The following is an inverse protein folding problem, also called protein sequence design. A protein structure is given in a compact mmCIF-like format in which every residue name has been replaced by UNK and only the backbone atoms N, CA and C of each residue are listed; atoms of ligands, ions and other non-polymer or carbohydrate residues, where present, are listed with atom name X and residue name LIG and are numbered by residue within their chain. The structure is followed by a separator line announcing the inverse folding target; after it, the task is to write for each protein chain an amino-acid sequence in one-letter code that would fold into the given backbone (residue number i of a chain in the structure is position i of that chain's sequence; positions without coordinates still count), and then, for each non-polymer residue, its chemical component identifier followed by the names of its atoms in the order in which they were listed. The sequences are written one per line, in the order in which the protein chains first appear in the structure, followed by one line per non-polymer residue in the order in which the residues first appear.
data_IF_659596011776
#
_entry.id   IF_659596011776
#
_cell.length_a   1.000
_cell.length_b   1.000
_cell.length_c   1.000
_cell.angle_alpha   90.00
_cell.angle_beta   90.00
_cell.angle_gamma   90.00
#
_symmetry.space_group_name_H-M   'P 1'
#
loop_
_entity.id
_entity.type
_entity.pdbx_description
1 polymer ?
#
# COMPACT_ATOMS: atom_id res chain seq x y z
N UNK A 1 31.82 50.02 -13.91
CA UNK A 1 32.25 48.80 -13.21
C UNK A 1 33.07 48.05 -14.22
N UNK A 2 34.41 47.94 -14.36
CA UNK A 2 35.30 47.27 -15.05
C UNK A 2 34.64 45.85 -15.49
N UNK A 3 34.35 45.30 -17.11
CA UNK A 3 34.21 43.97 -17.05
C UNK A 3 35.77 43.63 -17.21
N UNK A 4 35.66 42.02 -16.73
CA UNK A 4 36.50 41.05 -17.08
C UNK A 4 35.52 39.78 -18.17
N UNK A 5 37.12 39.55 -18.94
CA UNK A 5 36.44 37.96 -19.81
C UNK A 5 37.60 37.51 -20.06
N UNK A 6 37.01 36.33 -19.35
CA UNK A 6 37.17 34.78 -18.76
C UNK A 6 37.37 34.02 -19.85
N UNK A 7 38.70 33.23 -20.01
CA UNK A 7 39.18 32.32 -21.19
C UNK A 7 39.13 30.92 -20.80
N UNK A 8 38.41 30.64 -19.88
CA UNK A 8 38.20 29.28 -19.47
C UNK A 8 36.82 29.39 -17.69
N UNK A 9 36.13 28.12 -17.99
CA UNK A 9 35.39 27.95 -17.02
C UNK A 9 36.24 28.09 -15.53
N UNK A 10 37.60 27.53 -15.60
CA UNK A 10 38.31 27.51 -14.33
C UNK A 10 38.56 28.71 -14.01
N UNK A 11 38.76 29.75 -14.90
CA UNK A 11 39.01 31.33 -14.51
C UNK A 11 37.91 31.89 -13.50
N UNK A 12 36.88 31.29 -13.72
CA UNK A 12 35.59 31.75 -12.93
C UNK A 12 35.84 31.41 -11.61
N UNK A 13 36.01 30.40 -11.35
CA UNK A 13 36.31 29.91 -10.20
C UNK A 13 37.31 30.42 -9.42
N UNK A 14 38.11 31.65 -9.65
CA UNK A 14 39.24 32.09 -8.98
C UNK A 14 38.37 33.16 -8.23
N UNK A 15 37.02 33.66 -9.01
CA UNK A 15 36.39 34.59 -8.53
C UNK A 15 35.03 34.86 -7.63
N UNK A 16 34.88 33.44 -7.27
CA UNK A 16 33.52 32.74 -6.75
C UNK A 16 33.82 32.08 -6.14
N UNK A 17 33.87 31.99 -4.91
CA UNK A 17 33.38 30.94 -3.64
C UNK A 17 32.58 30.21 -4.22
N UNK A 18 33.32 28.83 -4.47
CA UNK A 18 32.86 27.54 -4.49
C UNK A 18 30.99 28.08 -3.84
N UNK A 19 31.44 28.23 -2.53
CA UNK A 19 30.20 27.87 -1.66
C UNK A 19 28.88 29.13 -2.07
N UNK A 20 28.78 29.85 -3.04
CA UNK A 20 28.14 30.89 -3.38
C UNK A 20 27.51 30.45 -5.22
N UNK A 21 27.86 29.30 -5.71
CA UNK A 21 27.70 28.79 -7.07
C UNK A 21 26.52 28.10 -6.55
N UNK A 22 24.67 28.80 -7.23
CA UNK A 22 23.61 28.09 -7.07
C UNK A 22 24.14 26.28 -7.63
N UNK A 23 22.71 25.71 -6.77
CA UNK A 23 23.64 24.30 -6.83
C UNK A 23 23.16 23.41 -8.16
N UNK A 24 22.81 24.21 -9.90
CA UNK A 24 22.67 23.66 -10.06
C UNK A 24 23.66 23.22 -11.50
N UNK A 25 24.71 22.92 -11.21
CA UNK A 25 25.83 22.48 -12.43
C UNK A 25 27.11 21.19 -11.31
N UNK A 26 26.06 21.08 -10.15
CA UNK A 26 26.99 19.76 -9.44
C UNK A 26 25.65 18.98 -9.32
N UNK A 27 25.22 17.51 -9.87
CA UNK A 27 24.42 16.72 -10.19
C UNK A 27 24.21 16.28 -8.01
N UNK A 28 23.28 17.13 -7.63
CA UNK A 28 22.64 16.56 -6.63
C UNK A 28 21.14 16.81 -6.95
N UNK A 29 20.43 15.14 -6.83
CA UNK A 29 19.37 15.13 -7.14
C UNK A 29 18.35 16.29 -6.12
N UNK A 30 17.78 17.67 -6.44
CA UNK A 30 17.02 18.45 -6.06
C UNK A 30 16.01 17.30 -5.21
N UNK A 31 15.52 17.15 -4.00
CA UNK A 31 14.62 16.84 -3.25
C UNK A 31 13.63 17.60 -3.28
N UNK A 32 12.76 17.26 -4.36
CA UNK A 32 11.91 18.56 -4.83
C UNK A 32 10.22 17.81 -3.59
N UNK A 33 10.04 19.16 -2.82
CA UNK A 33 8.95 18.78 -1.96
C UNK A 33 7.44 18.32 -2.36
N UNK A 34 7.50 18.43 -3.70
CA UNK A 34 6.82 17.86 -4.75
C UNK A 34 6.43 16.07 -4.05
N UNK A 35 7.78 15.41 -3.62
CA UNK A 35 7.80 14.01 -3.39
C UNK A 35 7.28 13.75 -2.50
N UNK A 36 7.19 14.38 -1.36
CA UNK A 36 7.10 14.32 0.19
C UNK A 36 5.25 14.59 0.29
N UNK A 37 4.62 15.67 -0.46
CA UNK A 37 3.09 15.53 -0.97
C UNK A 37 2.47 14.17 -1.33
N UNK A 38 3.19 14.10 -2.45
CA UNK A 38 2.79 12.70 -3.41
C UNK A 38 2.87 11.58 -2.01
N UNK A 39 4.25 11.52 -1.51
CA UNK A 39 3.92 10.14 -0.46
C UNK A 39 2.78 10.54 0.77
N UNK A 40 2.71 11.51 0.96
CA UNK A 40 1.16 11.36 1.80
C UNK A 40 -0.21 10.78 1.33
N UNK A 41 -0.53 11.45 0.07
CA UNK A 41 -0.68 11.38 -1.02
C UNK A 41 -1.19 10.06 -1.26
N UNK A 42 -0.09 9.19 -1.00
CA UNK A 42 -0.48 7.39 -1.58
C UNK A 42 -0.35 7.05 0.40
N UNK A 43 0.05 7.58 1.20
CA UNK A 43 -0.49 7.28 2.34
C UNK A 43 -2.27 7.12 2.67
N UNK A 44 -2.04 8.39 2.35
CA UNK A 44 -3.88 8.18 2.42
C UNK A 44 -4.56 7.75 1.27
N UNK A 45 -4.02 7.40 -0.16
CA UNK A 45 -4.70 6.24 -1.24
C UNK A 45 -4.50 4.71 -0.37
N UNK A 46 -3.53 4.59 0.05
CA UNK A 46 -3.34 3.08 0.61
C UNK A 46 -4.53 3.20 2.22
N UNK A 47 -4.54 4.08 2.72
CA UNK A 47 -5.36 4.18 3.34
C UNK A 47 -7.30 3.85 3.03
N UNK A 48 -7.27 4.67 2.15
CA UNK A 48 -8.55 4.58 1.75
C UNK A 48 -8.77 2.68 0.98
N UNK A 49 -7.60 2.81 0.18
CA UNK A 49 -7.96 1.17 -0.63
C UNK A 49 -8.39 0.12 0.73
N UNK A 50 -7.53 0.16 2.27
CA UNK A 50 -7.51 -0.79 3.26
C UNK A 50 -9.00 -0.75 3.62
N UNK A 51 -9.43 0.38 3.53
CA UNK A 51 -10.86 0.78 4.37
C UNK A 51 -11.77 -0.33 3.05
N UNK A 52 -11.71 0.09 1.54
CA UNK A 52 -12.79 -0.49 0.96
C UNK A 52 -12.09 -2.06 0.90
N UNK A 53 -11.16 -2.30 1.03
CA UNK A 53 -11.28 -3.98 1.35
C UNK A 53 -11.56 -4.59 2.43
N UNK A 54 -12.08 -3.30 3.66
CA UNK A 54 -12.45 -3.74 4.66
C UNK A 54 -14.04 -4.11 4.39
N UNK A 55 -14.56 -3.16 3.45
CA UNK A 55 -15.88 -3.35 3.04
C UNK A 55 -16.37 -4.00 2.44
N UNK A 56 -15.53 -4.66 1.52
CA UNK A 56 -15.62 -6.00 0.30
C UNK A 56 -15.66 -7.01 1.32
N UNK A 57 -14.85 -7.33 2.50
CA UNK A 57 -14.66 -8.22 3.17
C UNK A 57 -16.01 -8.65 3.78
N UNK A 58 -16.96 -7.39 4.67
CA UNK A 58 -17.63 -7.45 5.22
C UNK A 58 -19.06 -7.47 4.41
N UNK A 59 -18.85 -6.92 3.30
CA UNK A 59 -20.00 -7.25 2.15
C UNK A 59 -20.22 -8.49 1.81
N UNK A 60 -18.81 -9.39 1.37
CA UNK A 60 -18.97 -10.53 0.95
C UNK A 60 -19.61 -11.77 2.36
N UNK A 61 -19.15 -11.62 3.54
CA UNK A 61 -18.88 -12.20 5.17
C UNK A 61 -20.52 -12.51 5.13
N UNK A 62 -21.57 -10.96 4.97
CA UNK A 62 -23.01 -11.07 4.72
C UNK A 62 -23.35 -11.67 4.13
N UNK A 63 -23.07 -11.74 2.78
CA UNK A 63 -23.73 -12.40 1.80
C UNK A 63 -23.72 -14.31 1.74
N UNK A 64 -22.76 -14.48 2.09
CA UNK A 64 -22.15 -16.11 2.93
C UNK A 64 -22.90 -16.09 4.04
N UNK A 65 -23.17 -15.39 5.21
CA UNK A 65 -23.60 -15.77 6.24
C UNK A 65 -25.59 -15.79 5.81
N UNK A 66 -25.98 -14.70 5.26
CA UNK A 66 -27.48 -14.62 4.26
C UNK A 66 -27.88 -15.61 3.38
N UNK A 67 -26.77 -16.70 3.13
CA UNK A 67 -27.22 -17.24 1.99
C UNK A 67 -28.13 -18.50 2.49
N UNK A 68 -29.18 -18.45 1.69
CA UNK A 68 -30.33 -19.47 1.53
C UNK A 68 -29.70 -21.02 1.08
N UNK A 69 -29.73 -22.15 1.88
CA UNK A 69 -29.60 -23.18 1.47
C UNK A 69 -30.20 -23.67 0.55
N UNK A 70 -30.55 -24.50 -0.52
CA UNK A 70 -31.45 -25.12 -1.23
C UNK A 70 -31.55 -26.68 -1.13
N UNK A 71 -32.76 -27.09 -1.40
CA UNK A 71 -32.64 -28.66 -0.81
C UNK A 71 -31.76 -29.70 -2.01
N UNK A 72 -31.57 -28.73 -3.21
CA UNK A 72 -31.04 -29.53 -4.32
C UNK A 72 -29.21 -29.78 -4.38
N UNK A 73 -28.47 -31.14 -4.58
CA UNK A 73 -27.13 -31.52 -4.47
C UNK A 73 -26.73 -30.25 -5.33
N UNK A 74 -26.72 -29.94 -6.37
CA UNK A 74 -26.55 -29.73 -7.61
C UNK A 74 -26.40 -27.97 -7.50
N UNK A 75 -27.30 -27.97 -6.72
CA UNK A 75 -27.57 -26.04 -6.24
C UNK A 75 -26.34 -25.86 -4.95
N UNK A 76 -26.08 -26.71 -4.36
CA UNK A 76 -24.83 -26.31 -3.11
C UNK A 76 -23.73 -26.38 -3.71
N UNK A 77 -23.25 -27.55 -4.89
CA UNK A 77 -22.25 -28.06 -5.25
C UNK A 77 -21.81 -26.65 -6.04
N UNK A 78 -23.02 -25.88 -6.90
CA UNK A 78 -22.74 -24.14 -7.62
C UNK A 78 -22.23 -23.31 -6.51
N UNK A 79 -22.57 -23.53 -5.13
CA UNK A 79 -22.64 -22.13 -4.03
C UNK A 79 -21.43 -23.03 -3.94
N UNK A 80 -20.29 -23.78 -3.50
CA UNK A 80 -19.48 -24.01 -3.26
C UNK A 80 -18.32 -23.65 -4.11
N UNK A 81 -18.66 -24.35 -5.28
CA UNK A 81 -17.82 -23.67 -6.24
C UNK A 81 -17.87 -22.01 -6.57
N UNK A 82 -18.62 -20.99 -6.32
CA UNK A 82 -18.70 -19.31 -6.59
C UNK A 82 -18.13 -19.08 -5.79
N UNK A 83 -18.59 -19.64 -4.32
CA UNK A 83 -18.11 -18.91 -2.85
C UNK A 83 -16.65 -19.11 -3.15
N UNK A 84 -15.77 -20.13 -3.36
CA UNK A 84 -14.28 -20.69 -3.41
C UNK A 84 -13.92 -20.29 -4.32
N UNK A 85 -14.64 -19.40 -5.65
CA UNK A 85 -13.52 -18.50 -6.75
C UNK A 85 -13.56 -17.29 -6.05
N UNK A 86 -15.03 -16.65 -5.77
CA UNK A 86 -14.92 -15.43 -5.47
C UNK A 86 -13.82 -14.94 -4.20
N UNK A 87 -13.98 -16.31 -3.16
CA UNK A 87 -12.13 -16.01 -1.80
C UNK A 87 -11.39 -15.93 -2.46
N UNK A 88 -10.93 -16.51 -3.65
CA UNK A 88 -9.79 -16.36 -4.42
C UNK A 88 -9.93 -14.71 -5.04
N UNK A 89 -10.43 -14.69 -5.42
CA UNK A 89 -10.19 -13.39 -6.15
C UNK A 89 -9.99 -11.93 -5.17
N UNK A 90 -10.83 -12.62 -3.73
CA UNK A 90 -10.55 -11.75 -2.90
C UNK A 90 -8.70 -11.75 -2.06
N UNK A 91 -8.52 -12.89 -2.32
CA UNK A 91 -7.03 -12.80 -1.62
C UNK A 91 -6.64 -12.16 -2.73
N UNK A 92 -6.32 -12.32 -3.66
CA UNK A 92 -5.60 -11.74 -4.95
C UNK A 92 -5.47 -10.25 -4.48
N UNK A 93 -6.58 -9.91 -4.59
CA UNK A 93 -7.10 -8.24 -4.36
C UNK A 93 -6.20 -8.08 -2.91
N UNK A 94 -6.28 -8.81 -2.02
CA UNK A 94 -5.48 -8.29 -0.94
C UNK A 94 -4.06 -8.12 -1.22
N UNK A 95 -3.74 -9.55 -1.80
CA UNK A 95 -2.74 -9.32 -2.02
C UNK A 95 -1.38 -8.82 -2.84
N UNK A 96 -2.18 -8.06 -3.47
CA UNK A 96 -1.97 -6.65 -4.64
C UNK A 96 -2.32 -5.22 -3.37
N UNK A 97 -2.25 -5.09 -2.52
CA UNK A 97 -2.79 -3.84 -1.70
C UNK A 97 -1.79 -4.16 -1.06
N UNK A 98 -0.95 -5.91 -0.33
CA UNK A 98 -0.33 -5.56 0.80
C UNK A 98 1.15 -5.49 -0.13
N UNK A 99 0.93 -6.02 -1.49
CA UNK A 99 2.59 -5.26 -2.10
C UNK A 99 2.35 -3.57 -2.61
N UNK A 100 1.82 -3.23 -2.39
CA UNK A 100 1.60 -1.74 -2.55
C UNK A 100 2.38 -0.82 -1.52
N UNK A 101 1.48 -1.31 0.07
CA UNK A 101 1.96 -1.34 1.09
C UNK A 101 3.28 -1.15 1.66
N UNK A 102 3.80 -2.49 1.19
CA UNK A 102 5.06 -3.01 1.14
C UNK A 102 6.14 -1.70 0.22
N UNK A 103 5.44 -0.99 -1.01
CA UNK A 103 6.45 -0.62 -1.56
C UNK A 103 6.30 1.17 -0.87
N UNK A 104 5.00 1.01 -0.90
CA UNK A 104 5.22 2.33 -0.52
C UNK A 104 6.15 2.72 0.99
N UNK A 105 6.40 1.81 1.99
CA UNK A 105 7.34 1.67 3.12
C UNK A 105 8.33 1.35 2.80
N UNK A 106 8.75 1.12 1.26
CA UNK A 106 10.38 1.06 0.62
C UNK A 106 10.21 2.56 0.54
N UNK A 107 9.57 3.01 0.09
CA UNK A 107 10.23 4.65 -0.57
C UNK A 107 10.06 5.36 0.83
N UNK A 108 9.00 5.03 1.44
CA UNK A 108 9.47 6.07 3.22
C UNK A 108 10.98 5.65 3.29
N UNK A 109 11.13 4.39 3.63
CA UNK A 109 12.64 4.46 4.03
C UNK A 109 13.84 5.00 3.10
N UNK A 110 13.29 5.28 1.69
CA UNK A 110 14.51 5.65 1.06
C UNK A 110 14.12 7.26 1.31
N UNK A 111 13.36 7.64 1.50
CA UNK A 111 13.23 9.30 1.75
C UNK A 111 13.30 9.32 2.92
N UNK A 112 13.12 8.83 4.38
CA UNK A 112 14.24 8.73 5.51
C UNK A 112 15.83 9.00 5.12
N UNK A 113 16.50 8.54 4.28
CA UNK A 113 17.48 8.26 4.85
C UNK A 113 18.34 9.21 3.92
N UNK A 114 17.93 9.93 2.92
CA UNK A 114 17.74 11.23 2.43
C UNK A 114 17.84 12.36 3.59
N UNK A 115 17.07 12.46 4.15
CA UNK A 115 16.92 13.45 5.12
C UNK A 115 18.08 13.51 6.45
N UNK A 116 18.41 14.87 6.50
CA UNK A 116 19.24 15.60 7.41
C UNK A 116 18.87 16.15 8.53
N UNK A 117 17.71 16.85 8.60
CA UNK A 117 17.06 17.46 9.57
C UNK A 117 16.45 16.29 10.83
N UNK A 118 16.72 16.50 11.84
CA UNK A 118 15.93 15.56 12.91
C UNK A 118 14.48 15.15 13.11
N UNK A 119 13.56 16.78 12.43
CA UNK A 119 12.29 16.60 12.90
C UNK A 119 11.69 16.30 11.37
N UNK A 120 12.19 16.11 10.42
CA UNK A 120 11.62 15.69 8.84
C UNK A 120 11.45 14.34 9.16
N UNK A 121 12.94 13.73 9.58
CA UNK A 121 13.01 12.05 10.59
C UNK A 121 11.94 11.33 11.42
N UNK A 122 11.10 12.53 12.02
CA UNK A 122 10.28 11.83 12.92
C UNK A 122 9.06 12.17 12.54
N UNK A 123 8.84 12.97 11.27
CA UNK A 123 7.24 13.02 10.29
C UNK A 123 7.50 12.09 9.56
N UNK A 124 8.90 11.27 8.69
CA UNK A 124 8.64 10.19 8.23
C UNK A 124 8.63 8.84 9.22
N UNK A 125 8.92 8.83 10.27
CA UNK A 125 8.84 7.83 10.96
C UNK A 125 7.64 7.59 11.56
N UNK A 126 7.18 8.73 11.36
CA UNK A 126 5.32 8.80 12.02
C UNK A 126 4.37 8.63 10.91
N UNK A 127 4.88 8.71 9.64
CA UNK A 127 4.30 8.36 8.09
C UNK A 127 4.66 6.70 7.96
N UNK A 128 5.98 5.89 8.26
CA UNK A 128 6.31 4.70 8.24
C UNK A 128 5.23 4.06 9.25
N UNK A 129 5.54 4.41 10.58
CA UNK A 129 4.18 3.52 11.53
C UNK A 129 2.96 3.69 10.96
N UNK A 130 2.49 4.67 10.35
CA UNK A 130 1.00 4.49 9.86
C UNK A 130 0.74 3.58 9.24
N UNK A 131 1.67 3.30 8.14
CA UNK A 131 1.56 2.86 7.01
C UNK A 131 1.61 1.20 7.23
N UNK A 132 2.31 0.57 8.86
CA UNK A 132 3.13 -0.52 9.04
C UNK A 132 1.83 -0.91 9.70
N UNK A 133 0.60 -0.09 10.50
CA UNK A 133 -0.44 -0.19 11.25
C UNK A 133 -1.55 -0.44 10.33
N UNK A 134 -1.59 -0.14 9.10
CA UNK A 134 -2.33 0.13 7.91
C UNK A 134 -2.49 -1.85 7.39
N UNK A 135 -0.72 -2.08 7.32
CA UNK A 135 -0.63 -3.55 6.34
C UNK A 135 -1.14 -4.13 7.76
N UNK A 136 -0.43 -4.25 8.84
CA UNK A 136 -1.16 -5.08 9.94
C UNK A 136 -2.66 -4.93 10.29
N UNK A 137 -3.30 -4.26 9.84
CA UNK A 137 -4.62 -4.60 9.36
C UNK A 137 -5.20 -4.93 8.80
N UNK A 138 -4.54 -4.56 7.33
CA UNK A 138 -5.32 -5.20 6.54
C UNK A 138 -5.15 -7.09 6.39
N UNK A 139 -4.10 -7.57 6.89
CA UNK A 139 -3.31 -8.74 7.07
C UNK A 139 -4.33 -9.28 8.40
N UNK A 140 -4.95 -8.67 9.39
CA UNK A 140 -5.38 -8.96 10.55
C UNK A 140 -7.43 -9.28 10.14
N UNK A 141 -7.81 -8.27 9.14
CA UNK A 141 -9.13 -8.80 8.36
C UNK A 141 -9.23 -9.82 7.39
N UNK A 142 -7.65 -9.65 6.73
CA UNK A 142 -7.36 -11.00 5.66
C UNK A 142 -7.44 -12.46 6.80
N UNK A 143 -6.68 -12.80 7.46
CA UNK A 143 -6.50 -14.36 8.55
C UNK A 143 -8.15 -14.13 9.41
N UNK A 144 -8.83 -13.10 9.98
CA UNK A 144 -10.10 -12.91 10.47
C UNK A 144 -11.25 -14.11 9.41
N UNK A 145 -10.77 -13.23 7.90
CA UNK A 145 -12.20 -13.56 7.38
C UNK A 145 -11.56 -14.98 6.70
N UNK A 146 -10.59 -15.64 6.83
CA UNK A 146 -10.27 -16.84 6.46
C UNK A 146 -10.70 -17.70 7.29
N UNK A 147 -10.51 -17.58 8.87
CA UNK A 147 -11.38 -18.35 9.61
C UNK A 147 -12.63 -18.15 9.91
N UNK A 148 -13.84 -17.61 9.32
CA UNK A 148 -14.84 -17.02 8.81
C UNK A 148 -15.43 -18.41 7.28
N UNK A 149 -14.35 -17.68 6.43
CA UNK A 149 -14.85 -18.70 4.94
C UNK A 149 -14.54 -19.96 4.89
N UNK A 150 -13.70 -20.88 5.89
CA UNK A 150 -13.18 -21.89 5.77
C UNK A 150 -14.49 -23.12 7.02
N UNK A 151 -15.15 -22.20 7.93
CA UNK A 151 -16.30 -22.95 8.76
C UNK A 151 -17.46 -22.58 7.93
N UNK A 152 -17.73 -21.62 6.82
CA UNK A 152 -18.37 -21.32 5.92
C UNK A 152 -18.79 -22.77 5.07
N UNK A 153 -17.52 -22.72 4.71
CA UNK A 153 -17.39 -23.82 3.42
C UNK A 153 -17.37 -25.13 4.13
N UNK A 154 -16.84 -25.58 5.02
CA UNK A 154 -17.58 -26.83 5.90
C UNK A 154 -18.93 -27.06 6.07
N UNK A 155 -19.56 -25.95 6.68
CA UNK A 155 -20.85 -26.17 7.07
C UNK A 155 -21.74 -26.52 5.16
N UNK A 156 -21.40 -25.63 4.64
CA UNK A 156 -21.80 -26.32 3.10
C UNK A 156 -21.29 -27.69 2.61
N UNK A 157 -19.97 -28.12 2.75
CA UNK A 157 -20.27 -29.22 2.58
C UNK A 157 -20.90 -30.16 3.47
N UNK A 158 -20.72 -30.38 4.58
CA UNK A 158 -21.63 -31.17 5.56
C UNK A 158 -22.91 -31.30 5.06
N UNK A 159 -23.63 -29.88 4.91
CA UNK A 159 -24.76 -29.85 4.08
C UNK A 159 -25.22 -30.51 2.57
N UNK A 160 -23.90 -30.67 2.23
CA UNK A 160 -24.21 -31.24 0.69
C UNK A 160 -24.23 -33.25 0.94
N UNK A 161 -23.36 -33.25 2.28
CA UNK A 161 -23.44 -35.10 2.47
C UNK A 161 -24.35 -35.76 3.16
N UNK A 162 -25.51 -34.20 3.71
CA UNK A 162 -26.62 -34.96 4.35
C UNK A 162 -28.02 -35.28 3.22
N UNK A 163 -27.74 -34.48 1.53
CA UNK A 163 -28.64 -34.76 0.85
C UNK A 163 -28.19 -35.51 0.14
N UNK A 164 -27.45 -36.86 0.02
CA UNK A 164 -27.17 -37.63 -0.65
C UNK A 164 -27.00 -38.98 0.45
#
# INVERSE_FOLDING_TARGET
MPVVMLRSVGDLLRYIDENHLASDFTAKVEYCQSDWVLLRSSIETFAVTVKEIAQLLQGFGSELSETELPDEANAIEFLLHSHSHRYRQMKDDIRGVLKEGRLLLSNLETVKAAKREAEEEREIQADMETVQRLLAQLRDMEEAFDGFFEKHHLKLQQYLQLLH
#
